data_IF_993519852985
#
_entry.id   IF_993519852985
#
_cell.length_a   1.000
_cell.length_b   1.000
_cell.length_c   1.000
_cell.angle_alpha   90.00
_cell.angle_beta   90.00
_cell.angle_gamma   90.00
#
_symmetry.space_group_name_H-M   'P 1'
#
loop_
_entity.id
_entity.type
_entity.pdbx_description
1 polymer ?
#
# COMPACT_ATOMS: atom_id res chain seq x y z
N UNK A 1 19.13 11.01 -0.98
CA UNK A 1 18.69 9.56 -0.72
C UNK A 1 19.50 8.82 0.69
N UNK A 2 19.33 8.64 1.31
CA UNK A 2 20.19 8.04 2.66
C UNK A 2 20.66 6.44 2.30
N UNK A 3 21.45 6.13 3.28
CA UNK A 3 21.83 4.71 2.71
C UNK A 3 20.76 3.89 3.04
N UNK A 4 19.59 3.80 4.03
CA UNK A 4 18.70 3.16 3.82
C UNK A 4 17.50 2.79 2.97
N UNK A 5 17.17 4.14 2.22
CA UNK A 5 16.84 4.18 1.58
C UNK A 5 17.27 3.38 0.07
N UNK A 6 18.49 3.29 -0.19
CA UNK A 6 19.16 2.81 -1.31
C UNK A 6 19.26 1.69 -1.38
N UNK A 7 19.74 1.04 0.39
CA UNK A 7 19.28 -0.64 0.47
C UNK A 7 18.22 -0.98 -0.23
N UNK A 8 16.48 -0.21 0.88
CA UNK A 8 15.48 -1.13 0.45
C UNK A 8 15.71 -0.96 -1.23
N UNK A 9 15.73 0.22 -1.96
CA UNK A 9 15.75 0.54 -3.49
C UNK A 9 16.12 -0.98 -4.01
N UNK A 10 17.42 -1.47 -3.60
CA UNK A 10 17.73 -2.24 -4.32
C UNK A 10 17.92 -3.94 -3.81
N UNK A 11 17.20 -4.18 -2.88
CA UNK A 11 16.43 -5.27 -2.53
C UNK A 11 14.91 -5.13 -3.41
N UNK A 12 14.21 -3.75 -3.71
CA UNK A 12 13.67 -3.95 -4.15
C UNK A 12 13.70 -4.57 -6.02
N UNK A 13 14.80 -3.50 -6.21
CA UNK A 13 15.31 -4.42 -7.68
C UNK A 13 16.12 -5.27 -7.87
N UNK A 14 16.67 -6.08 -7.33
CA UNK A 14 16.91 -7.51 -6.99
C UNK A 14 16.24 -8.49 -6.90
N UNK A 15 14.59 -8.38 -5.74
CA UNK A 15 13.65 -9.37 -5.90
C UNK A 15 13.07 -8.97 -7.31
N UNK A 16 12.63 -7.86 -8.24
CA UNK A 16 11.93 -7.92 -9.46
C UNK A 16 12.95 -8.05 -10.51
N UNK A 17 13.65 -7.93 -10.79
CA UNK A 17 14.89 -8.18 -11.55
C UNK A 17 14.54 -10.04 -12.03
N UNK A 18 14.39 -10.66 -10.47
CA UNK A 18 13.76 -12.28 -10.79
C UNK A 18 15.08 -12.86 -11.65
N UNK A 19 16.51 -12.48 -11.58
CA UNK A 19 17.53 -13.17 -12.05
C UNK A 19 18.16 -14.17 -10.96
N UNK A 20 18.20 -15.32 -12.07
CA UNK A 20 19.59 -16.30 -11.01
C UNK A 20 21.09 -15.85 -10.86
N UNK A 21 21.68 -16.71 -10.05
CA UNK A 21 22.66 -16.84 -9.64
C UNK A 21 23.35 -15.09 -9.53
N UNK A 22 22.58 -14.39 -8.75
CA UNK A 22 23.35 -13.14 -7.99
C UNK A 22 25.02 -13.10 -7.03
N UNK A 23 25.15 -14.67 -7.04
CA UNK A 23 26.64 -14.51 -6.35
C UNK A 23 27.76 -14.22 -7.63
N UNK A 24 27.21 -15.18 -8.59
CA UNK A 24 28.34 -15.25 -9.89
C UNK A 24 28.25 -14.00 -10.49
N UNK A 25 27.12 -13.97 -10.79
CA UNK A 25 27.38 -12.18 -11.91
C UNK A 25 28.21 -10.62 -10.31
N UNK A 26 27.68 -10.91 -8.77
CA UNK A 26 28.38 -9.91 -8.05
C UNK A 26 30.39 -10.80 -7.91
N UNK A 27 30.45 -11.87 -7.99
CA UNK A 27 31.61 -12.23 -8.11
C UNK A 27 32.85 -11.44 -9.63
N UNK A 28 31.51 -11.33 -10.45
CA UNK A 28 32.63 -11.21 -11.97
C UNK A 28 32.54 -9.50 -12.07
N UNK A 29 31.71 -8.84 -10.86
CA UNK A 29 31.71 -7.41 -10.81
C UNK A 29 32.69 -7.26 -10.44
N UNK A 30 33.14 -7.54 -8.90
CA UNK A 30 34.81 -7.56 -8.28
C UNK A 30 35.88 -7.81 -8.78
N UNK A 31 35.60 -9.30 -9.08
CA UNK A 31 37.11 -9.55 -9.58
C UNK A 31 37.79 -9.63 -11.21
N UNK A 32 36.67 -8.98 -11.97
CA UNK A 32 36.85 -9.25 -13.22
C UNK A 32 36.69 -7.86 -14.17
N UNK A 33 36.77 -7.02 -13.68
CA UNK A 33 36.90 -5.49 -13.85
C UNK A 33 38.32 -4.94 -13.81
N UNK A 34 38.24 -4.25 -14.95
CA UNK A 34 38.90 -3.55 -15.58
C UNK A 34 39.74 -2.11 -15.01
N UNK A 35 38.59 -1.66 -14.20
CA UNK A 35 38.88 -0.65 -13.29
C UNK A 35 38.87 -1.56 -11.37
N UNK A 36 39.68 -0.41 -10.71
CA UNK A 36 39.52 -0.34 -9.80
C UNK A 36 38.09 -0.57 -8.42
N UNK A 37 37.56 -1.26 -8.57
CA UNK A 37 36.21 -1.58 -8.05
C UNK A 37 35.97 -2.15 -6.20
N UNK A 38 37.44 -2.36 -5.54
CA UNK A 38 37.70 -2.04 -4.45
C UNK A 38 37.75 -0.89 -3.50
N UNK A 39 37.39 -0.20 -3.96
CA UNK A 39 37.49 1.48 -3.51
C UNK A 39 37.01 2.96 -4.21
N UNK A 40 36.48 3.21 -3.64
CA UNK A 40 35.43 4.79 -3.89
C UNK A 40 34.09 4.26 -4.32
N UNK A 41 32.92 5.05 -4.83
CA UNK A 41 31.64 4.89 -4.82
C UNK A 41 31.19 3.64 -5.51
N UNK A 42 31.98 2.98 -6.65
CA UNK A 42 31.64 1.49 -6.88
C UNK A 42 31.87 0.68 -6.39
N UNK A 43 33.21 1.07 -5.51
CA UNK A 43 33.16 -0.43 -4.21
C UNK A 43 32.23 -0.32 -3.02
N UNK A 44 31.71 0.65 -2.75
CA UNK A 44 30.98 1.09 -1.66
C UNK A 44 29.80 0.40 -2.64
N UNK A 45 28.96 0.29 -3.16
CA UNK A 45 28.04 0.47 -3.90
C UNK A 45 28.03 -1.22 -4.11
N UNK A 46 28.51 -2.14 -4.56
CA UNK A 46 29.10 -3.51 -4.37
C UNK A 46 29.17 -4.06 -2.92
N UNK A 47 29.57 -3.31 -2.04
CA UNK A 47 29.87 -3.98 -0.99
C UNK A 47 28.50 -3.65 0.24
N UNK A 48 27.95 -2.43 -0.53
CA UNK A 48 26.32 -2.75 -0.15
C UNK A 48 25.29 -3.87 -0.76
N UNK A 49 25.76 -4.14 -1.98
CA UNK A 49 24.81 -5.12 -2.70
C UNK A 49 25.20 -6.26 -2.22
N UNK A 50 26.37 -6.76 -1.89
CA UNK A 50 26.89 -8.27 -1.00
C UNK A 50 26.26 -8.34 0.23
N UNK A 51 26.40 -7.05 0.97
CA UNK A 51 25.37 -6.97 2.13
C UNK A 51 23.84 -7.44 2.35
N UNK A 52 23.13 -7.18 1.35
CA UNK A 52 21.95 -7.02 0.66
C UNK A 52 21.50 -8.31 0.69
N UNK A 53 22.58 -9.12 -0.24
CA UNK A 53 22.40 -10.33 -0.72
C UNK A 53 22.85 -11.65 0.67
N UNK A 54 23.30 -10.88 1.18
CA UNK A 54 23.87 -11.47 2.35
C UNK A 54 22.58 -11.52 3.68
N UNK A 55 22.07 -9.88 3.91
CA UNK A 55 20.74 -10.37 4.50
C UNK A 55 19.77 -11.28 4.08
N UNK A 56 19.43 -11.35 2.68
CA UNK A 56 18.28 -11.73 2.18
C UNK A 56 18.34 -13.57 2.32
N UNK A 57 20.09 -13.85 1.93
CA UNK A 57 20.09 -15.23 2.66
C UNK A 57 19.88 -15.66 4.06
N UNK A 58 20.61 -15.10 4.89
CA UNK A 58 20.27 -15.12 6.15
C UNK A 58 18.79 -14.67 6.76
N UNK A 59 18.06 -14.03 6.18
CA UNK A 59 16.87 -14.18 6.06
C UNK A 59 15.80 -15.35 5.04
N UNK A 60 16.76 -16.08 4.82
CA UNK A 60 15.32 -17.16 3.35
C UNK A 60 14.51 -17.53 3.87
N UNK A 61 14.63 -18.67 5.18
CA UNK A 61 13.44 -18.76 5.44
C UNK A 61 12.52 -17.90 5.60
N UNK A 62 12.49 -16.96 6.80
CA UNK A 62 11.53 -16.05 6.98
C UNK A 62 10.94 -15.43 5.70
N UNK A 63 11.86 -14.87 5.20
CA UNK A 63 11.27 -14.29 3.70
C UNK A 63 10.33 -14.94 3.04
N UNK A 64 10.68 -16.51 2.96
CA UNK A 64 10.10 -17.73 1.89
C UNK A 64 8.34 -17.88 2.43
N UNK A 65 8.27 -17.89 4.01
CA UNK A 65 7.37 -17.96 4.82
C UNK A 65 6.18 -16.90 4.50
N UNK A 66 7.00 -15.58 4.59
CA UNK A 66 5.92 -14.57 4.66
C UNK A 66 5.33 -14.67 2.86
N UNK A 67 6.27 -14.90 1.67
CA UNK A 67 6.07 -14.96 0.53
C UNK A 67 4.92 -15.52 -0.16
N UNK A 68 5.22 -16.58 0.78
CA UNK A 68 3.97 -18.07 0.68
C UNK A 68 2.42 -17.42 1.12
N UNK A 69 2.62 -17.01 2.50
CA UNK A 69 1.62 -16.43 3.09
C UNK A 69 0.62 -15.32 2.01
N UNK A 70 1.82 -14.61 1.57
CA UNK A 70 1.22 -13.44 0.41
C UNK A 70 0.62 -14.20 -0.76
N UNK A 71 1.14 -15.16 -1.33
CA UNK A 71 0.84 -15.55 -1.91
C UNK A 71 -0.95 -16.37 -1.84
N UNK A 72 -0.87 -17.29 -0.74
CA UNK A 72 -2.14 -17.66 -0.33
C UNK A 72 -3.33 -16.75 0.07
N UNK A 73 -2.91 -15.36 0.17
CA UNK A 73 -3.62 -13.95 0.80
C UNK A 73 -4.44 -13.75 -0.84
N UNK A 74 -3.19 -13.86 -1.52
CA UNK A 74 -3.68 -13.01 -3.02
C UNK A 74 -4.89 -14.57 -3.88
N UNK A 75 -4.78 -15.16 -3.53
CA UNK A 75 -5.44 -16.75 -4.19
C UNK A 75 -6.86 -16.31 -2.91
N UNK A 76 -6.45 -16.06 -2.02
CA UNK A 76 -7.85 -16.13 -1.17
C UNK A 76 -8.72 -14.76 -1.79
N UNK A 77 -7.67 -13.62 -1.97
CA UNK A 77 -8.42 -12.38 -2.32
C UNK A 77 -8.94 -12.72 -4.19
N UNK A 78 -8.84 -13.03 -4.58
CA UNK A 78 -9.07 -13.67 -6.00
C UNK A 78 -10.37 -14.54 -6.21
N UNK A 79 -10.26 -15.26 -5.27
CA UNK A 79 -11.88 -16.23 -5.57
C UNK A 79 -12.65 -15.66 -4.38
N UNK A 80 -13.26 -16.17 -3.28
CA UNK A 80 -14.69 -15.26 -2.31
C UNK A 80 -13.49 -15.50 -0.90
N UNK A 81 -13.66 -14.25 -0.57
CA UNK A 81 -12.26 -13.47 0.45
C UNK A 81 -13.03 -13.81 1.71
N UNK A 82 -13.12 -14.69 2.93
CA UNK A 82 -13.18 -14.55 4.11
C UNK A 82 -11.85 -14.52 4.91
N UNK A 83 -11.93 -13.52 5.76
CA UNK A 83 -10.91 -13.24 6.78
C UNK A 83 -10.82 -14.44 7.88
N UNK A 84 -11.90 -14.91 8.63
CA UNK A 84 -12.01 -16.03 9.40
C UNK A 84 -11.42 -16.69 9.00
N UNK A 85 -11.81 -17.76 7.47
CA UNK A 85 -11.14 -18.72 7.09
C UNK A 85 -9.77 -18.72 6.45
N UNK A 86 -9.54 -17.56 5.90
CA UNK A 86 -7.89 -17.47 6.09
C UNK A 86 -6.88 -17.50 7.12
N UNK A 87 -6.86 -16.99 8.11
CA UNK A 87 -6.70 -16.72 9.84
C UNK A 87 -6.31 -18.32 10.19
N UNK A 88 -7.62 -18.69 10.17
CA UNK A 88 -7.52 -20.07 10.90
C UNK A 88 -6.79 -21.04 9.69
N UNK A 89 -6.55 -20.85 8.42
CA UNK A 89 -5.72 -21.52 7.54
C UNK A 89 -4.69 -20.93 7.34
N UNK A 90 -3.84 -20.19 7.63
CA UNK A 90 -2.59 -19.52 8.16
C UNK A 90 -2.56 -20.22 8.76
N UNK A 91 -3.19 -20.24 10.38
CA UNK A 91 -2.73 -20.51 11.29
C UNK A 91 -2.30 -22.14 11.83
N UNK A 92 -3.40 -23.14 11.13
CA UNK A 92 -3.63 -24.26 11.65
C UNK A 92 -2.40 -25.66 10.22
N UNK A 93 -1.98 -24.53 9.28
CA UNK A 93 -1.26 -24.88 8.01
C UNK A 93 0.76 -25.39 8.85
N UNK A 94 0.47 -26.76 8.85
CA UNK A 94 2.06 -27.20 8.81
C UNK A 94 2.79 -27.28 8.16
N UNK A 95 2.15 -26.51 6.76
CA UNK A 95 3.36 -26.47 5.47
C UNK A 95 3.19 -24.69 5.63
N UNK A 96 2.82 -23.97 6.44
CA UNK A 96 2.88 -22.32 6.18
C UNK A 96 2.72 -22.08 7.69
N UNK A 97 4.00 -23.06 8.37
CA UNK A 97 4.11 -22.63 9.64
C UNK A 97 4.83 -20.99 10.33
N UNK A 98 4.67 -20.46 9.55
CA UNK A 98 4.56 -19.35 10.25
C UNK A 98 4.46 -18.81 11.88
N UNK A 99 5.39 -18.72 12.37
CA UNK A 99 4.77 -18.11 13.51
C UNK A 99 4.81 -16.42 13.88
N UNK A 100 3.67 -16.46 12.93
CA UNK A 100 2.93 -15.13 13.13
C UNK A 100 2.02 -15.26 14.39
N UNK A 101 2.41 -14.47 14.94
CA UNK A 101 2.21 -14.47 16.52
C UNK A 101 2.15 -12.89 16.96
N UNK A 102 2.55 -12.42 16.16
CA UNK A 102 2.23 -10.56 15.90
C UNK A 102 1.24 -10.13 15.42
N UNK A 103 0.59 -8.92 15.57
CA UNK A 103 0.26 -8.36 14.61
C UNK A 103 0.22 -7.55 13.41
N UNK A 104 1.70 -7.12 13.78
CA UNK A 104 2.76 -6.84 12.75
C UNK A 104 2.89 -8.25 11.42
N UNK A 105 3.61 -9.20 11.62
CA UNK A 105 3.28 -9.99 10.92
C UNK A 105 1.77 -10.31 9.90
N UNK A 106 0.75 -9.84 10.65
CA UNK A 106 -0.78 -10.21 10.09
C UNK A 106 -0.83 -9.10 9.51
N UNK A 107 -0.61 -7.58 9.50
CA UNK A 107 -0.26 -6.15 8.69
C UNK A 107 0.71 -6.35 7.73
N UNK A 108 1.71 -7.36 7.58
CA UNK A 108 3.13 -7.49 6.79
C UNK A 108 1.60 -7.91 5.64
N UNK A 109 1.39 -8.75 6.05
CA UNK A 109 0.34 -10.14 4.72
C UNK A 109 -0.73 -9.41 4.11
N UNK A 110 -1.54 -8.56 5.41
CA UNK A 110 -2.56 -7.89 4.38
C UNK A 110 -2.68 -6.74 4.22
N UNK A 111 -1.64 -5.95 4.35
CA UNK A 111 -1.42 -5.04 3.84
C UNK A 111 -0.14 -4.97 2.41
N UNK A 112 0.00 -6.19 2.12
CA UNK A 112 0.81 -6.70 1.09
C UNK A 112 0.56 -6.24 -0.36
N UNK A 113 1.12 -6.17 -1.16
CA UNK A 113 0.64 -5.47 -2.46
C UNK A 113 1.15 -6.36 -3.40
N UNK A 114 0.20 -6.29 -4.49
CA UNK A 114 -0.24 -6.91 -6.30
C UNK A 114 1.16 -6.45 -7.12
N UNK A 115 1.30 -6.92 -8.31
CA UNK A 115 2.19 -6.37 -9.27
C UNK A 115 1.86 -5.07 -9.80
N UNK A 116 0.57 -4.38 -9.46
CA UNK A 116 0.57 -2.98 -9.63
C UNK A 116 1.10 -2.11 -8.57
N UNK A 117 1.35 -2.83 -7.49
CA UNK A 117 1.69 -2.02 -6.59
C UNK A 117 0.24 -1.65 -5.50
N UNK A 118 -0.75 -1.87 -5.56
CA UNK A 118 -1.94 -1.81 -5.16
C UNK A 118 -2.15 -2.95 -3.79
N UNK A 119 -2.70 -2.49 -3.30
CA UNK A 119 -3.31 -3.50 -1.79
C UNK A 119 -4.80 -4.04 -2.18
N UNK A 120 -5.23 -4.86 -1.40
CA UNK A 120 -6.42 -5.88 -1.70
C UNK A 120 -7.74 -4.74 -1.42
N UNK A 121 -7.50 -3.77 -0.85
CA UNK A 121 -9.05 -2.77 -0.61
C UNK A 121 -8.92 -1.99 -1.76
N UNK A 122 -7.85 -1.68 -2.45
CA UNK A 122 -7.56 -0.47 -3.97
C UNK A 122 -8.22 -1.71 -5.02
N UNK A 123 -7.85 -2.79 -4.35
CA UNK A 123 -8.30 -4.00 -5.65
C UNK A 123 -9.88 -4.14 -5.57
N UNK A 124 -10.55 -4.30 -4.48
CA UNK A 124 -12.40 -4.89 -4.20
C UNK A 124 -12.91 -3.47 -4.25
N UNK A 125 -12.30 -2.25 -4.39
CA UNK A 125 -12.49 -1.38 -4.64
C UNK A 125 -12.71 -1.35 -6.63
N UNK A 126 -12.22 -1.48 -7.26
CA UNK A 126 -12.06 -1.26 -8.48
C UNK A 126 -12.73 -2.57 -8.66
N UNK A 127 -12.83 -3.90 -8.20
CA UNK A 127 -13.63 -4.64 -8.63
C UNK A 127 -15.43 -4.69 -7.99
N UNK A 128 -15.89 -3.37 -6.94
CA UNK A 128 -17.09 -3.72 -6.33
C UNK A 128 -17.51 -4.51 -5.85
N UNK A 129 -16.52 -5.37 -5.04
CA UNK A 129 -16.57 -6.31 -3.68
C UNK A 129 -16.33 -5.65 -2.55
N UNK A 130 -17.84 -4.98 -2.39
CA UNK A 130 -17.95 -4.30 -1.22
C UNK A 130 -18.00 -4.87 0.00
N UNK A 131 -18.60 -6.13 0.22
CA UNK A 131 -18.57 -6.98 1.23
C UNK A 131 -16.96 -7.36 1.95
N UNK A 132 -16.36 -7.53 0.94
CA UNK A 132 -14.86 -8.18 1.57
C UNK A 132 -14.11 -6.51 1.32
N UNK A 133 -13.91 -5.99 1.12
CA UNK A 133 -13.44 -4.23 1.52
C UNK A 133 -14.14 -4.19 2.67
N UNK A 134 -15.36 -4.16 3.36
CA UNK A 134 -16.08 -4.03 4.61
C UNK A 134 -14.84 -4.83 5.62
N UNK A 135 -15.46 -6.32 5.34
CA UNK A 135 -14.88 -7.03 6.40
C UNK A 135 -12.82 -7.09 6.71
N UNK A 136 -12.43 -6.99 5.47
CA UNK A 136 -10.83 -6.76 5.55
C UNK A 136 -10.35 -4.98 6.11
N UNK A 137 -11.61 -4.20 5.43
CA UNK A 137 -11.47 -2.90 6.16
C UNK A 137 -11.24 -2.59 7.69
N UNK A 138 -12.39 -3.34 8.19
CA UNK A 138 -12.73 -3.14 9.53
C UNK A 138 -11.70 -3.56 10.78
N UNK A 139 -10.84 -4.70 10.10
CA UNK A 139 -10.18 -5.42 10.60
C UNK A 139 -8.99 -5.38 10.49
N UNK A 140 -8.80 -4.50 9.28
CA UNK A 140 -7.16 -3.52 9.46
C UNK A 140 -7.11 -2.11 10.32
N UNK A 141 -8.51 -1.44 10.01
CA UNK A 141 -8.80 -0.02 11.35
C UNK A 141 -8.74 -0.82 12.49
N UNK A 142 -9.06 -2.28 12.96
CA UNK A 142 -8.54 -2.43 14.50
C UNK A 142 -7.38 -2.64 15.00
N UNK A 143 -6.54 -3.40 13.92
CA UNK A 143 -4.71 -3.45 13.91
C UNK A 143 -4.30 -2.56 13.55
N UNK A 144 -4.17 -1.52 12.77
CA UNK A 144 -3.50 -0.28 12.71
C UNK A 144 -4.39 0.61 11.57
N UNK A 145 -5.12 1.91 12.11
CA UNK A 145 -5.37 2.92 11.54
C UNK A 145 -4.57 3.53 10.89
N UNK A 146 -2.99 3.67 11.16
CA UNK A 146 -2.52 4.48 10.55
C UNK A 146 -1.95 4.18 9.16
N UNK A 147 -2.28 2.58 8.99
CA UNK A 147 -1.64 1.89 7.92
C UNK A 147 -2.75 2.22 6.79
N UNK A 148 -4.30 2.20 7.44
CA UNK A 148 -5.19 2.29 6.41
C UNK A 148 -5.33 3.40 6.03
N UNK A 149 -5.13 4.94 6.87
CA UNK A 149 -5.47 6.01 6.29
C UNK A 149 -4.27 6.70 5.49
N UNK A 150 -2.87 5.97 5.42
CA UNK A 150 -2.06 5.79 4.37
C UNK A 150 -1.92 5.14 2.88
N UNK A 151 -2.90 4.12 3.03
CA UNK A 151 -3.26 3.39 1.67
C UNK A 151 -4.24 4.21 0.89
N UNK A 152 -3.17 4.01 -0.41
CA UNK A 152 -3.36 4.66 -1.46
C UNK A 152 -3.05 4.17 -3.13
N UNK A 153 -3.92 4.61 -3.93
CA UNK A 153 -3.62 3.21 -5.31
C UNK A 153 -2.09 3.73 -5.88
N UNK A 154 -2.05 3.68 -7.31
CA UNK A 154 -0.29 4.17 -7.78
C UNK A 154 -0.31 5.20 -8.15
N UNK A 155 -1.20 6.07 -8.38
CA UNK A 155 -1.79 7.59 -8.47
C UNK A 155 -1.53 8.39 -6.86
N UNK A 156 -1.50 7.66 -5.85
CA UNK A 156 -1.88 8.54 -4.32
C UNK A 156 -3.22 8.91 -3.90
N UNK A 157 -4.06 8.45 -4.98
CA UNK A 157 -5.35 8.98 -4.52
C UNK A 157 -5.82 7.72 -3.35
N UNK A 158 -6.11 8.10 -2.38
CA UNK A 158 -6.81 7.45 -0.95
C UNK A 158 -8.13 6.30 -1.61
N UNK A 159 -8.46 5.60 -0.46
CA UNK A 159 -9.54 4.86 -0.86
C UNK A 159 -11.07 5.43 -0.76
N UNK A 160 -10.58 6.85 0.18
CA UNK A 160 -12.07 7.10 0.28
C UNK A 160 -12.21 8.33 -1.52
N UNK A 161 -11.19 8.75 -1.68
CA UNK A 161 -11.39 9.28 -3.44
C UNK A 161 -11.78 8.30 -4.43
N UNK A 162 -10.79 6.86 -4.70
CA UNK A 162 -10.84 6.35 -5.06
C UNK A 162 -12.42 5.53 -4.98
N UNK A 163 -12.90 5.48 -3.82
CA UNK A 163 -14.63 4.88 -3.51
C UNK A 163 -15.86 6.57 -4.33
N UNK A 164 -15.30 7.80 -3.59
CA UNK A 164 -16.16 8.29 -4.69
C UNK A 164 -16.13 8.51 -6.35
N UNK A 165 -14.93 8.90 -6.60
CA UNK A 165 -14.62 8.22 -8.36
C UNK A 165 -15.36 7.48 -8.65
N UNK A 166 -15.61 6.19 -8.01
CA UNK A 166 -16.57 5.31 -8.71
C UNK A 166 -17.82 5.14 -7.95
N UNK A 167 -18.25 6.21 -7.71
CA UNK A 167 -19.70 6.18 -6.97
C UNK A 167 -20.11 5.27 -6.26
N UNK A 168 -19.07 4.75 -5.44
CA UNK A 168 -19.28 3.64 -4.76
C UNK A 168 -20.18 3.74 -3.58
N UNK A 169 -21.40 4.39 -3.21
CA UNK A 169 -21.64 5.09 -1.82
C UNK A 169 -21.92 4.02 -0.98
N UNK A 170 -21.85 2.59 -0.64
CA UNK A 170 -21.62 2.10 -0.09
C UNK A 170 -20.12 1.86 0.99
N UNK A 171 -19.20 1.94 0.01
CA UNK A 171 -17.57 1.90 0.84
C UNK A 171 -17.27 3.41 1.01
N UNK A 172 -17.75 4.42 0.52
CA UNK A 172 -17.31 5.64 0.69
C UNK A 172 -18.60 5.94 1.92
N UNK A 173 -19.98 5.57 1.93
CA UNK A 173 -20.40 5.99 3.39
C UNK A 173 -19.46 5.37 4.34
N UNK A 174 -18.78 3.89 4.21
CA UNK A 174 -18.01 3.16 5.09
C UNK A 174 -17.13 3.88 5.76
N UNK A 175 -16.13 4.43 5.16
CA UNK A 175 -15.31 5.12 5.27
C UNK A 175 -15.32 6.73 5.79
N UNK A 176 -16.44 7.01 5.38
CA UNK A 176 -16.70 8.44 6.01
C UNK A 176 -17.14 8.07 7.64
N UNK A 177 -17.77 7.16 7.79
CA UNK A 177 -18.37 6.41 9.26
C UNK A 177 -17.80 6.27 10.18
N UNK A 178 -16.07 5.84 9.65
CA UNK A 178 -14.89 5.00 10.73
C UNK A 178 -14.47 6.51 10.65
N UNK A 179 -13.88 7.61 9.35
CA UNK A 179 -13.29 8.17 9.48
C UNK A 179 -14.09 9.44 10.75
N UNK A 180 -15.64 9.83 10.83
CA UNK A 180 -15.78 10.48 11.89
C UNK A 180 -15.88 10.18 13.11
N UNK A 181 -15.36 8.31 13.90
CA UNK A 181 -15.27 7.77 14.55
C UNK A 181 -13.61 8.49 15.44
N UNK A 182 -12.70 9.08 14.06
CA UNK A 182 -11.43 9.74 15.02
C UNK A 182 -11.37 11.35 15.14
N UNK A 183 -10.35 11.71 15.65
CA UNK A 183 -10.29 12.86 16.09
C UNK A 183 -10.44 13.64 14.87
N UNK A 184 -10.57 15.15 15.15
CA UNK A 184 -10.41 15.93 13.85
C UNK A 184 -9.75 16.17 13.35
N UNK A 185 -8.38 16.42 13.42
CA UNK A 185 -7.35 16.47 13.26
C UNK A 185 -6.27 15.43 12.31
N UNK A 186 -6.75 13.95 12.86
CA UNK A 186 -6.67 12.57 11.63
C UNK A 186 -7.81 12.75 10.55
N UNK A 187 -8.88 13.09 10.57
CA UNK A 187 -9.89 13.41 9.64
C UNK A 187 -9.63 14.53 8.85
N UNK A 188 -8.78 15.75 9.17
CA UNK A 188 -8.30 16.79 8.33
C UNK A 188 -6.94 16.14 7.53
N UNK A 189 -6.01 16.13 8.25
CA UNK A 189 -5.24 15.34 7.85
C UNK A 189 -5.41 14.37 6.49
N UNK A 190 -6.17 13.33 6.93
CA UNK A 190 -6.54 12.37 5.22
C UNK A 190 -7.48 13.44 4.36
N UNK A 191 -7.91 14.01 5.18
CA UNK A 191 -8.95 14.52 3.60
C UNK A 191 -7.69 15.52 2.37
N UNK A 192 -6.45 15.75 3.48
CA UNK A 192 -5.52 16.76 2.87
C UNK A 192 -4.41 15.64 2.19
N UNK A 193 -4.91 15.23 1.63
CA UNK A 193 -3.95 13.65 0.67
C UNK A 193 -4.58 13.74 -0.47
N UNK A 194 -3.49 14.15 -1.37
CA UNK A 194 -3.66 14.86 -2.57
C UNK A 194 -3.20 13.68 -3.44
N UNK A 195 -3.66 13.10 -4.61
CA UNK A 195 -3.26 12.28 -5.65
C UNK A 195 -2.39 13.23 -6.51
N UNK A 196 -1.62 11.94 -7.35
CA UNK A 196 -0.70 12.76 -8.63
C UNK A 196 -1.15 14.35 -9.36
N UNK A 197 -2.27 14.22 -9.66
CA UNK A 197 -3.00 15.14 -9.83
C UNK A 197 -3.30 16.73 -9.03
N UNK A 198 -2.57 16.57 -7.64
CA UNK A 198 -3.20 17.69 -6.25
C UNK A 198 -4.38 17.50 -5.95
N UNK A 199 -5.25 16.14 -6.06
CA UNK A 199 -6.45 16.31 -6.16
C UNK A 199 -6.92 15.49 -5.05
N UNK A 200 -7.93 16.01 -3.86
CA UNK A 200 -8.09 15.68 -2.51
C UNK A 200 -9.39 15.11 -2.61
N UNK A 201 -9.79 13.88 -1.60
CA UNK A 201 -11.20 13.25 -1.91
C UNK A 201 -12.48 14.66 -2.19
N UNK A 202 -12.01 15.84 -1.34
CA UNK A 202 -12.87 16.52 -1.64
C UNK A 202 -13.23 17.44 -3.27
N UNK A 203 -12.10 16.94 -3.78
CA UNK A 203 -12.59 17.48 -5.48
C UNK A 203 -13.25 16.58 -6.38
N UNK A 204 -13.88 15.42 -5.58
CA UNK A 204 -14.28 14.62 -6.32
C UNK A 204 -16.07 14.49 -5.56
N UNK A 205 -16.02 14.69 -3.69
CA UNK A 205 -17.64 14.97 -3.79
C UNK A 205 -18.94 15.72 -4.34
N UNK A 206 -18.45 16.09 -5.56
CA UNK A 206 -19.96 16.13 -6.82
C UNK A 206 -20.28 15.10 -6.73
N UNK A 207 -19.71 13.81 -6.97
CA UNK A 207 -20.27 12.67 -7.36
C UNK A 207 -21.01 11.79 -6.23
N UNK A 208 -20.76 12.20 -4.82
CA UNK A 208 -21.41 11.86 -3.84
C UNK A 208 -21.70 13.06 -2.75
N UNK A 209 -22.80 13.64 -3.38
CA UNK A 209 -22.65 15.03 -2.57
C UNK A 209 -23.49 15.27 -1.05
N UNK A 210 -23.86 13.86 -0.44
CA UNK A 210 -24.31 13.69 0.51
C UNK A 210 -23.06 13.32 1.87
N UNK A 211 -21.67 13.25 1.17
CA UNK A 211 -20.27 13.18 2.13
C UNK A 211 -20.01 14.96 2.03
N UNK A 212 -20.30 15.78 1.97
CA UNK A 212 -20.29 17.27 2.57
C UNK A 212 -21.11 17.59 3.43
N UNK A 213 -22.35 16.90 3.87
CA UNK A 213 -22.88 17.11 5.20
C UNK A 213 -22.34 16.87 6.11
N UNK A 214 -21.48 15.45 5.71
CA UNK A 214 -20.51 14.55 6.47
C UNK A 214 -19.38 15.03 6.96
N UNK A 215 -18.69 15.37 5.87
CA UNK A 215 -17.15 16.02 5.73
C UNK A 215 -16.97 17.06 5.27
N UNK A 216 -17.85 17.79 4.91
CA UNK A 216 -17.27 19.28 4.58
C UNK A 216 -16.79 20.14 5.83
N UNK A 217 -16.99 19.99 6.83
CA UNK A 217 -16.67 20.96 7.97
C UNK A 217 -15.35 20.56 8.05
N UNK A 218 -14.36 19.58 7.67
CA UNK A 218 -12.97 19.01 7.68
C UNK A 218 -12.75 19.39 6.34
N UNK A 219 -13.18 19.56 5.35
CA UNK A 219 -12.11 20.07 3.82
C UNK A 219 -11.85 21.36 4.30
N UNK A 220 -10.46 21.55 3.22
CA UNK A 220 -9.95 23.11 3.15
C UNK A 220 -10.71 23.18 2.03
N UNK A 221 -12.17 23.88 1.73
CA UNK A 221 -12.19 24.56 0.27
C UNK A 221 -11.13 25.57 -0.40
N UNK A 222 -10.32 25.74 0.07
CA UNK A 222 -9.64 26.71 -0.50
C UNK A 222 -8.47 26.14 -1.18
N UNK A 223 -8.13 25.05 -0.75
CA UNK A 223 -6.84 24.33 -1.59
C UNK A 223 -7.37 23.79 -2.98
N UNK A 224 -6.10 23.75 -3.72
CA UNK A 224 -6.39 23.91 -4.72
C UNK A 224 -5.58 22.54 -5.45
N UNK A 225 -6.39 22.36 -6.61
CA UNK A 225 -5.28 21.13 -7.32
C UNK A 225 -4.16 21.70 -8.32
N UNK A 226 -3.22 21.05 -9.06
CA UNK A 226 -2.45 21.16 -10.25
C UNK A 226 -2.86 22.16 -10.99
N UNK A 227 -3.92 22.47 -11.37
CA UNK A 227 -4.92 22.75 -12.46
C UNK A 227 -5.16 24.92 -11.54
N UNK A 228 -5.18 24.65 -9.98
CA UNK A 228 -5.60 25.98 -9.72
C UNK A 228 -7.07 25.88 -9.38
N UNK A 229 -7.86 24.13 -9.61
CA UNK A 229 -9.38 24.33 -9.45
C UNK A 229 -9.10 23.96 -7.74
N UNK A 230 -10.27 24.33 -7.31
CA UNK A 230 -10.46 24.10 -5.96
C UNK A 230 -11.86 23.20 -6.02
N UNK A 231 -11.94 22.33 -4.81
CA UNK A 231 -12.86 21.66 -4.70
C UNK A 231 -14.76 22.26 -4.93
N UNK A 232 -14.73 23.39 -4.45
CA UNK A 232 -15.78 24.16 -4.54
C UNK A 232 -16.28 24.19 -6.21
N UNK A 233 -15.15 24.74 -6.70
CA UNK A 233 -15.04 24.93 -8.25
C UNK A 233 -15.56 23.70 -9.12
N UNK A 234 -14.90 22.54 -8.41
CA UNK A 234 -15.35 21.43 -9.38
C UNK A 234 -16.96 20.86 -9.07
N UNK A 235 -17.27 21.16 -8.21
CA UNK A 235 -18.77 21.09 -7.68
C UNK A 235 -19.77 22.10 -8.24
N UNK A 236 -18.94 23.34 -8.79
CA UNK A 236 -19.85 23.82 -9.46
C UNK A 236 -20.23 23.49 -10.84
N UNK A 237 -18.83 23.17 -11.75
CA UNK A 237 -18.59 22.93 -12.70
C UNK A 237 -19.66 21.51 -12.91
N UNK A 238 -20.22 20.47 -12.38
CA UNK A 238 -20.37 19.54 -12.17
C UNK A 238 -22.22 19.19 -11.92
N UNK A 239 -22.54 20.69 -12.04
CA UNK A 239 -24.14 21.37 -12.17
C UNK A 239 -24.72 21.75 -13.65
N UNK A 240 -23.54 22.38 -14.61
CA UNK A 240 -23.41 22.90 -15.56
C UNK A 240 -23.69 21.54 -16.55
#
# INVERSE_FOLDING_TARGET
IDADSLVSLMLITVVKANMKHYASYLFMMKELNTTDVSSGHAGYALATFEAVLMYAQAAHDTLLEISHANEVFWNYCSTNFDLTLFQSRVQFNEKLSLNVTSDESWLSILLSKDANDETALVKYLADSRNAEFVQLFDHLCKLSSDYVLNDTDVNGATLLSLAVKSENHAVAFHISDYLLTLDSSSVIEYLRISDKWGRTPAHYFFAIPALIDKLGIFVDWNYKDAKGQTALMALCRSYD
#
